data_IF_847952812838
#
_entry.id   IF_847952812838
#
_cell.length_a   1.000
_cell.length_b   1.000
_cell.length_c   1.000
_cell.angle_alpha   90.00
_cell.angle_beta   90.00
_cell.angle_gamma   90.00
#
_symmetry.space_group_name_H-M   'P 1'
#
loop_
_entity.id
_entity.type
_entity.pdbx_description
1 polymer ?
#
# COMPACT_ATOMS: atom_id res chain seq x y z
N UNK A 1 -0.28 7.40 21.01
CA UNK A 1 -1.29 7.00 19.94
C UNK A 1 -1.14 6.34 19.42
N UNK A 2 -2.64 5.40 19.56
CA UNK A 2 -2.82 4.04 18.59
C UNK A 2 -4.15 4.58 17.43
N UNK A 3 -3.98 4.71 16.63
CA UNK A 3 -4.70 4.84 15.32
C UNK A 3 -6.61 4.32 15.52
N UNK A 4 -7.74 4.69 14.97
CA UNK A 4 -8.45 4.22 15.15
C UNK A 4 -8.58 3.59 14.00
N UNK A 5 -9.74 2.96 13.69
CA UNK A 5 -10.12 2.34 12.26
C UNK A 5 -11.19 2.96 11.72
N UNK A 6 -11.02 2.90 10.64
CA UNK A 6 -12.11 3.79 9.71
C UNK A 6 -11.77 5.30 9.82
N UNK A 7 -10.33 5.78 10.36
CA UNK A 7 -9.52 6.76 10.37
C UNK A 7 -8.94 7.53 9.83
N UNK A 8 -9.04 8.61 8.40
CA UNK A 8 -8.11 9.02 8.27
C UNK A 8 -7.00 9.53 8.42
N UNK A 9 -5.38 9.52 8.10
CA UNK A 9 -4.10 9.47 9.23
C UNK A 9 -3.37 10.12 8.37
N UNK A 10 -2.02 11.14 8.77
CA UNK A 10 -0.86 10.84 8.03
C UNK A 10 -0.09 9.92 8.69
N UNK A 11 0.60 9.30 7.63
CA UNK A 11 1.71 8.29 7.85
C UNK A 11 3.22 8.43 6.99
N UNK A 12 4.37 8.27 7.57
CA UNK A 12 5.58 8.46 7.28
C UNK A 12 6.51 7.48 7.44
N UNK A 13 7.01 7.11 6.53
CA UNK A 13 7.81 5.55 6.71
C UNK A 13 8.96 6.32 7.72
N UNK A 14 9.29 5.58 8.68
CA UNK A 14 10.65 5.27 9.06
C UNK A 14 11.44 3.88 8.53
N UNK A 15 12.31 4.41 8.18
CA UNK A 15 12.97 3.36 7.31
C UNK A 15 14.49 2.69 7.91
N UNK A 16 14.64 3.67 9.27
CA UNK A 16 15.69 3.25 10.46
C UNK A 16 14.66 2.08 11.57
N UNK A 17 14.12 2.44 12.08
CA UNK A 17 12.85 1.71 13.03
C UNK A 17 12.44 0.35 11.96
N UNK A 18 12.44 0.71 10.15
CA UNK A 18 12.12 -0.56 9.82
C UNK A 18 12.90 -2.12 9.55
N UNK A 19 14.32 -1.53 9.64
CA UNK A 19 15.02 -2.36 9.31
C UNK A 19 16.38 -2.01 10.47
N UNK A 20 15.82 -1.84 11.76
CA UNK A 20 16.52 -1.68 13.11
C UNK A 20 16.92 -3.50 13.62
N UNK A 21 15.51 -4.45 13.82
CA UNK A 21 15.67 -6.10 13.64
C UNK A 21 16.70 -6.37 12.78
N UNK A 22 17.43 -6.22 11.20
CA UNK A 22 18.22 -6.93 10.69
C UNK A 22 19.83 -6.81 11.28
N UNK A 23 19.99 -5.58 12.17
CA UNK A 23 21.18 -5.41 13.01
C UNK A 23 22.14 -4.88 11.65
N UNK A 24 22.12 -5.13 10.75
CA UNK A 24 22.47 -4.63 9.80
C UNK A 24 23.54 -2.94 9.59
N UNK A 25 25.28 -2.97 9.63
CA UNK A 25 24.94 -1.49 9.81
C UNK A 25 25.22 -0.63 8.19
N UNK A 26 25.24 -1.43 6.68
CA UNK A 26 25.00 -1.18 5.82
C UNK A 26 23.52 -0.95 4.98
N UNK A 27 22.84 -1.68 5.63
CA UNK A 27 21.27 -1.71 5.67
C UNK A 27 20.57 -0.52 6.25
N UNK A 28 21.45 -0.55 7.48
CA UNK A 28 20.72 0.98 8.37
C UNK A 28 21.47 2.21 8.06
N UNK A 29 23.21 2.23 7.21
CA UNK A 29 23.31 3.59 6.78
C UNK A 29 22.81 3.61 5.56
N UNK A 30 22.22 3.09 4.34
CA UNK A 30 21.52 2.94 3.24
C UNK A 30 20.07 3.59 3.84
N UNK A 31 19.27 3.06 5.18
CA UNK A 31 17.74 3.90 5.58
C UNK A 31 18.18 4.93 6.24
N UNK A 32 19.65 5.74 6.79
CA UNK A 32 19.61 7.26 6.56
C UNK A 32 19.55 7.71 5.60
N UNK A 33 19.97 7.48 4.56
CA UNK A 33 20.29 8.26 3.51
C UNK A 33 19.07 8.11 2.86
N UNK A 34 17.34 7.19 3.24
CA UNK A 34 16.26 7.57 2.50
C UNK A 34 15.94 8.94 2.96
N UNK A 35 14.77 9.50 1.73
CA UNK A 35 13.80 10.57 1.96
C UNK A 35 12.86 10.17 2.36
N UNK A 36 11.96 10.14 3.57
CA UNK A 36 10.41 9.36 3.66
C UNK A 36 10.02 10.31 2.96
N UNK A 37 9.27 10.16 2.45
CA UNK A 37 7.81 11.19 2.05
C UNK A 37 6.20 10.53 3.13
N UNK A 38 5.61 11.85 3.44
CA UNK A 38 4.74 11.80 3.43
C UNK A 38 3.36 11.40 2.85
N UNK A 39 2.59 10.37 3.48
CA UNK A 39 1.03 9.84 2.67
C UNK A 39 -0.11 9.97 3.37
N UNK A 40 -1.23 10.21 2.62
CA UNK A 40 -2.68 10.40 3.25
C UNK A 40 -3.01 8.74 3.53
N UNK A 41 -3.58 7.99 4.31
CA UNK A 41 -4.32 6.74 4.18
C UNK A 41 -5.20 6.66 5.31
N UNK A 42 -6.23 5.55 4.99
CA UNK A 42 -7.60 5.09 5.93
C UNK A 42 -6.90 4.23 6.94
N UNK A 43 -6.82 3.72 7.94
CA UNK A 43 -6.61 2.65 8.54
C UNK A 43 -8.22 1.48 8.83
N UNK A 44 -7.64 0.44 7.98
CA UNK A 44 -8.44 -0.12 7.54
C UNK A 44 -8.61 -1.66 8.35
N UNK A 45 -7.63 -1.52 9.41
CA UNK A 45 -7.84 -2.75 10.31
C UNK A 45 -6.75 -2.71 11.51
N UNK A 46 -6.73 -3.32 12.79
CA UNK A 46 -5.90 -3.20 13.50
C UNK A 46 -5.94 -4.50 14.47
N UNK A 47 -4.89 -5.10 14.14
CA UNK A 47 -4.70 -6.62 14.72
C UNK A 47 -4.75 -6.39 16.40
N UNK A 48 -5.21 -7.91 16.89
CA UNK A 48 -5.34 -7.65 18.24
C UNK A 48 -4.84 -7.41 19.03
N UNK A 49 -4.58 -5.99 19.96
CA UNK A 49 -3.77 -5.57 20.84
C UNK A 49 -3.15 -6.70 21.68
N UNK A 50 -1.79 -7.19 21.61
CA UNK A 50 -1.28 -7.40 22.85
C UNK A 50 -1.04 -6.73 23.63
N UNK A 51 -1.21 -6.67 25.13
CA UNK A 51 -0.54 -5.45 26.30
C UNK A 51 0.74 -5.26 26.30
N UNK A 52 0.59 -3.71 25.89
CA UNK A 52 2.48 -4.06 26.29
C UNK A 52 3.71 -3.97 25.09
N UNK A 53 3.18 -4.20 24.11
CA UNK A 53 3.83 -4.10 22.60
C UNK A 53 4.22 -2.83 22.18
N UNK A 54 5.54 -2.69 21.92
CA UNK A 54 5.91 -1.37 21.03
C UNK A 54 5.49 -1.07 19.66
N UNK A 55 5.26 -2.00 19.21
CA UNK A 55 4.58 -2.34 17.55
C UNK A 55 3.62 -2.84 17.85
N UNK A 56 2.41 -2.47 17.12
CA UNK A 56 1.30 -3.13 16.38
C UNK A 56 1.07 -3.41 15.03
N UNK A 57 0.04 -4.36 14.38
CA UNK A 57 0.25 -4.61 13.07
C UNK A 57 -1.34 -3.87 12.79
N UNK A 58 -1.03 -3.17 11.53
CA UNK A 58 -2.13 -2.48 10.98
C UNK A 58 -2.29 -2.20 9.63
N UNK A 59 -3.48 -2.76 9.41
CA UNK A 59 -3.63 -2.32 7.81
C UNK A 59 -4.41 -0.96 7.30
N UNK A 60 -3.70 -0.45 6.00
CA UNK A 60 -4.28 0.97 5.58
C UNK A 60 -4.75 0.57 4.26
N UNK A 61 -5.18 2.07 3.51
CA UNK A 61 -5.30 1.79 2.04
C UNK A 61 -4.96 3.44 1.85
N UNK A 62 -4.42 3.40 0.89
CA UNK A 62 -4.03 5.03 0.72
C UNK A 62 -5.02 5.59 -0.17
N UNK A 63 -4.61 7.40 0.13
CA UNK A 63 -5.47 8.11 -0.41
C UNK A 63 -4.89 9.02 -1.36
N UNK A 64 -5.67 9.14 -3.02
CA UNK A 64 -4.74 9.66 -4.16
C UNK A 64 -5.28 10.99 -4.34
N UNK A 65 -4.35 11.77 -4.80
CA UNK A 65 -4.95 13.12 -5.46
C UNK A 65 -5.67 12.93 -6.58
N UNK A 66 -6.93 12.73 -6.90
CA UNK A 66 -7.48 12.15 -8.20
C UNK A 66 -7.81 10.74 -8.57
N UNK A 67 -8.30 10.72 -9.51
CA UNK A 67 -8.76 9.17 -10.13
C UNK A 67 -7.37 8.72 -10.89
N UNK A 68 -6.51 7.55 -10.09
CA UNK A 68 -5.38 6.50 -10.60
C UNK A 68 -5.34 5.92 -11.55
N UNK A 69 -4.54 5.73 -13.02
CA UNK A 69 -4.04 5.33 -13.87
C UNK A 69 -4.53 3.84 -13.59
N UNK A 70 -4.69 2.87 -14.41
CA UNK A 70 -4.57 1.94 -14.87
C UNK A 70 -3.55 0.75 -14.59
N UNK A 71 -2.55 -0.04 -13.37
CA UNK A 71 -1.54 -0.84 -13.15
C UNK A 71 -2.05 -2.20 -13.98
N UNK A 72 -2.26 -2.52 -15.01
CA UNK A 72 -2.15 -3.87 -15.50
C UNK A 72 -1.65 -4.97 -14.89
N UNK A 73 0.45 -4.87 -14.94
CA UNK A 73 0.81 -5.58 -14.27
C UNK A 73 0.47 -5.69 -12.55
N UNK A 74 -0.70 -5.35 -12.03
CA UNK A 74 -1.55 -5.88 -10.63
C UNK A 74 -2.87 -5.97 -10.39
N UNK A 75 -3.17 -5.44 -11.84
CA UNK A 75 -4.95 -6.03 -12.14
C UNK A 75 -5.79 -4.71 -10.99
N UNK A 76 -4.77 -3.68 -10.98
CA UNK A 76 -5.62 -2.58 -10.58
C UNK A 76 -6.25 -1.33 -11.30
N UNK A 77 -7.30 -1.24 -11.09
CA UNK A 77 -8.61 -0.50 -11.85
C UNK A 77 -8.75 1.01 -11.32
N UNK A 78 -9.01 1.78 -12.40
CA UNK A 78 -9.59 2.96 -11.89
C UNK A 78 -10.60 3.17 -11.16
N UNK A 79 -11.49 2.25 -11.83
CA UNK A 79 -13.06 1.59 -10.81
C UNK A 79 -12.72 1.44 -9.80
N UNK A 80 -11.55 0.98 -8.83
CA UNK A 80 -11.26 0.78 -7.84
C UNK A 80 -11.04 1.44 -6.86
N UNK A 81 -11.47 2.50 -7.19
CA UNK A 81 -11.24 3.67 -6.29
C UNK A 81 -12.50 4.80 -5.62
N UNK A 82 -12.74 5.22 -4.79
CA UNK A 82 -13.98 6.23 -4.08
C UNK A 82 -13.70 7.00 -4.15
N UNK A 83 -14.67 7.91 -4.85
CA UNK A 83 -13.97 9.36 -4.21
C UNK A 83 -15.07 9.69 -2.88
N UNK A 84 -14.19 10.69 -2.11
CA UNK A 84 -13.91 11.29 -0.68
C UNK A 84 -14.76 12.51 -0.73
N UNK A 85 -16.05 13.06 -0.38
CA UNK A 85 -16.62 14.35 -0.22
C UNK A 85 -15.65 15.19 0.12
N UNK A 86 -15.57 16.41 -1.01
CA UNK A 86 -16.48 16.70 -1.81
C UNK A 86 -16.50 15.97 -3.04
N UNK A 87 -15.35 15.35 -3.49
CA UNK A 87 -15.48 15.23 -5.05
C UNK A 87 -16.45 13.66 -5.16
N UNK A 88 -17.28 13.48 -6.54
CA UNK A 88 -18.17 13.01 -6.94
C UNK A 88 -17.70 12.35 -8.43
N UNK A 89 -16.83 12.46 -9.24
CA UNK A 89 -16.61 12.22 -10.12
C UNK A 89 -16.06 10.42 -10.03
N UNK A 90 -16.45 9.39 -10.38
CA UNK A 90 -16.37 7.73 -10.18
C UNK A 90 -16.55 7.51 -11.94
N UNK A 91 -15.68 6.65 -12.29
CA UNK A 91 -15.71 5.52 -13.59
C UNK A 91 -17.35 4.94 -13.60
N UNK A 92 -17.49 4.40 -12.65
CA UNK A 92 -18.83 3.26 -12.18
C UNK A 92 -19.85 4.39 -11.19
N UNK A 93 -19.85 5.57 -11.05
CA UNK A 93 -20.43 6.20 -10.09
C UNK A 93 -20.82 6.19 -9.00
N UNK A 94 -19.63 5.77 -8.59
CA UNK A 94 -19.80 5.37 -6.85
C UNK A 94 -20.04 6.67 -5.94
N UNK A 95 -20.60 6.78 -5.31
CA UNK A 95 -21.23 7.86 -3.79
C UNK A 95 -19.97 7.94 -3.14
N UNK A 96 -19.64 9.33 -3.17
CA UNK A 96 -18.41 9.59 -2.14
C UNK A 96 -18.52 9.03 -0.89
N UNK A 97 -17.68 9.16 -0.20
CA UNK A 97 -17.45 8.81 1.38
C UNK A 97 -17.33 9.76 1.91
N UNK A 98 -18.23 10.10 3.22
CA UNK A 98 -18.31 11.05 4.28
C UNK A 98 -17.72 10.90 5.61
N UNK A 99 -16.08 11.71 5.87
CA UNK A 99 -15.69 11.32 7.19
C UNK A 99 -16.55 12.41 7.69
N UNK A 100 -16.53 12.15 9.14
CA UNK A 100 -16.87 13.35 10.28
C UNK A 100 -16.49 14.55 10.10
N UNK A 101 -15.54 14.84 9.21
CA UNK A 101 -15.37 16.01 9.37
C UNK A 101 -14.29 16.12 7.97
N UNK A 102 -14.51 17.14 7.31
CA UNK A 102 -14.11 17.48 5.55
C UNK A 102 -12.65 17.23 5.90
N UNK A 103 -11.72 16.40 5.01
CA UNK A 103 -10.66 16.23 4.51
C UNK A 103 -10.30 17.75 4.35
N UNK A 104 -8.70 18.71 5.00
CA UNK A 104 -8.13 19.45 3.72
C UNK A 104 -7.51 19.81 2.91
N UNK A 105 -7.41 18.53 2.56
CA UNK A 105 -7.06 18.15 0.76
C UNK A 105 -7.68 18.17 0.17
N UNK A 106 -7.84 18.81 -1.16
CA UNK A 106 -8.89 18.59 -2.02
C UNK A 106 -8.54 17.44 -2.82
N UNK A 107 -9.38 16.65 -3.91
CA UNK A 107 -9.40 16.03 -5.17
C UNK A 107 -8.84 14.95 -4.05
N UNK A 108 -9.53 14.44 -3.02
CA UNK A 108 -8.98 12.80 -2.21
C UNK A 108 -9.99 12.16 -3.22
N UNK A 109 -9.14 10.92 -3.08
CA UNK A 109 -9.77 9.34 -3.76
C UNK A 109 -9.54 7.94 -2.56
N UNK A 110 -10.32 7.38 -2.88
CA UNK A 110 -9.66 5.98 -1.44
C UNK A 110 -9.46 5.10 -2.88
N UNK A 111 -8.03 3.97 -3.00
CA UNK A 111 -8.18 3.03 -3.66
C UNK A 111 -8.62 1.82 -2.54
N UNK A 112 -9.28 1.30 -2.78
CA UNK A 112 -9.73 -0.37 -2.00
C UNK A 112 -8.53 -0.99 -2.45
N UNK A 113 -8.09 -1.47 -3.29
CA UNK A 113 -7.04 -2.71 -3.43
C UNK A 113 -5.64 -1.84 -3.67
N UNK A 114 -5.47 -0.58 -2.92
CA UNK A 114 -4.07 -0.29 -2.90
C UNK A 114 -4.21 -0.55 -1.40
N UNK A 115 -3.48 -1.29 -0.65
CA UNK A 115 -3.32 -1.14 0.55
C UNK A 115 -2.07 -1.62 1.24
N UNK A 116 -1.77 -1.47 1.83
CA UNK A 116 -0.42 -1.61 3.32
C UNK A 116 -0.79 -2.54 4.44
N UNK A 117 0.42 -3.31 4.79
CA UNK A 117 0.08 -4.18 6.50
C UNK A 117 1.47 -3.26 6.93
N UNK A 118 1.19 -2.73 8.29
CA UNK A 118 2.33 -2.02 9.04
C UNK A 118 2.46 -1.90 9.84
N UNK A 119 4.02 -1.98 10.63
CA UNK A 119 4.31 -1.81 12.15
C UNK A 119 3.61 -0.36 12.47
N UNK A 120 2.88 0.10 12.95
CA UNK A 120 2.27 0.90 14.17
C UNK A 120 2.80 1.34 15.48
N UNK A 121 4.15 2.12 15.64
CA UNK A 121 4.41 2.76 16.98
C UNK A 121 3.05 2.77 18.16
N UNK A 122 3.15 1.98 18.68
CA UNK A 122 2.22 2.17 20.11
C UNK A 122 2.94 3.29 21.02
N UNK A 123 2.65 4.43 20.99
CA UNK A 123 3.10 5.11 21.77
C UNK A 123 2.04 5.46 22.78
N UNK A 124 1.17 4.39 23.59
CA UNK A 124 0.18 4.42 24.39
C UNK A 124 0.59 4.55 25.51
N UNK A 125 0.65 5.34 26.65
CA UNK A 125 0.94 4.98 27.86
C UNK A 125 -0.39 4.48 28.49
N UNK A 126 0.01 3.06 29.07
CA UNK A 126 -1.34 2.28 30.30
C UNK A 126 -1.99 3.34 31.06
N UNK A 127 -3.15 3.06 30.79
CA UNK A 127 -4.54 3.85 31.64
C UNK A 127 -4.31 5.52 31.08
N UNK A 128 -3.78 5.93 30.18
CA UNK A 128 -4.23 7.41 29.25
C UNK A 128 -5.19 7.04 28.53
N UNK A 129 -5.68 8.35 28.48
CA UNK A 129 -7.01 8.48 27.96
C UNK A 129 -6.98 8.06 26.42
N UNK A 130 -7.73 7.41 25.62
CA UNK A 130 -8.00 7.38 24.45
C UNK A 130 -8.65 8.55 23.89
N UNK A 131 -7.82 9.80 22.59
CA UNK A 131 -7.95 10.41 22.01
C UNK A 131 -9.07 10.65 20.77
N UNK A 132 -9.95 11.16 20.50
CA UNK A 132 -10.49 10.73 19.73
C UNK A 132 -10.24 11.02 18.00
N UNK A 133 -10.93 10.01 17.52
CA UNK A 133 -10.52 10.09 15.82
C UNK A 133 -11.16 11.29 15.26
N UNK A 134 -10.05 12.60 14.68
CA UNK A 134 -10.19 13.38 13.84
C UNK A 134 -11.05 13.37 12.54
N UNK A 135 -11.20 12.39 11.79
CA UNK A 135 -10.87 12.09 10.67
C UNK A 135 -11.89 10.94 10.13
N UNK A 136 -12.82 10.46 11.47
CA UNK A 136 -13.44 9.24 11.30
C UNK A 136 -14.43 9.04 10.05
N UNK A 137 -14.33 7.89 9.54
CA UNK A 137 -15.58 7.69 8.61
C UNK A 137 -17.31 7.83 9.41
N UNK A 138 -17.85 8.07 8.46
CA UNK A 138 -19.56 7.64 9.30
C UNK A 138 -19.47 6.16 9.42
N UNK A 139 -20.10 5.70 10.67
CA UNK A 139 -20.22 4.10 10.53
C UNK A 139 -20.88 3.29 9.04
N UNK A 140 -21.91 3.87 7.91
CA UNK A 140 -22.69 3.86 6.98
C UNK A 140 -21.03 3.66 6.39
N UNK A 141 -20.50 4.77 5.91
CA UNK A 141 -19.41 4.52 4.59
C UNK A 141 -18.07 3.98 5.52
N UNK A 142 -17.93 3.19 6.48
CA UNK A 142 -16.78 2.26 7.20
C UNK A 142 -17.57 0.95 6.16
N UNK A 143 -18.95 0.45 6.39
CA UNK A 143 -19.56 -0.47 6.31
C UNK A 143 -19.23 -0.63 4.84
N UNK A 144 -19.62 0.42 4.19
CA UNK A 144 -19.76 0.80 2.70
C UNK A 144 -18.17 0.09 2.08
N UNK A 145 -17.53 1.20 2.42
CA UNK A 145 -15.52 0.75 2.28
C UNK A 145 -15.39 -0.38 2.34
N UNK A 146 -15.52 -1.27 3.60
CA UNK A 146 -15.55 -2.65 3.50
C UNK A 146 -16.26 -3.75 2.57
N UNK A 147 -17.39 -3.59 2.16
CA UNK A 147 -18.35 -3.45 1.19
C UNK A 147 -17.21 -4.03 -0.12
N UNK A 148 -17.37 -2.59 -0.92
CA UNK A 148 -16.52 -2.15 -1.82
C UNK A 148 -15.11 -2.98 -2.31
N UNK A 149 -14.50 -2.76 -1.13
CA UNK A 149 -12.70 -3.37 -0.71
C UNK A 149 -13.07 -5.24 -1.04
N UNK A 150 -14.09 -5.22 -0.65
CA UNK A 150 -14.40 -6.61 -0.89
C UNK A 150 -14.81 -7.03 -2.12
N UNK A 151 -16.01 -6.59 -2.95
CA UNK A 151 -16.27 -6.28 -4.36
C UNK A 151 -14.57 -6.68 -5.19
N UNK A 152 -14.47 -5.30 -5.04
CA UNK A 152 -13.11 -5.08 -5.79
C UNK A 152 -12.06 -6.31 -5.75
N UNK A 153 -11.60 -6.77 -4.77
CA UNK A 153 -10.47 -7.62 -4.29
C UNK A 153 -11.16 -8.71 -5.06
N UNK A 154 -12.90 -9.43 -5.14
CA UNK A 154 -13.26 -10.32 -6.09
C UNK A 154 -13.13 -10.02 -7.23
N UNK A 155 -13.20 -8.93 -7.94
CA UNK A 155 -12.59 -8.17 -8.88
C UNK A 155 -11.36 -8.65 -9.30
N UNK A 156 -10.60 -7.73 -8.70
CA UNK A 156 -8.90 -7.90 -8.67
C UNK A 156 -8.51 -9.50 -9.01
N UNK A 157 -9.04 -10.63 -8.17
CA UNK A 157 -8.83 -11.53 -8.30
C UNK A 157 -8.98 -12.85 -9.46
N UNK A 158 -10.28 -12.13 -9.97
CA UNK A 158 -10.65 -12.65 -11.42
C UNK A 158 -9.93 -12.30 -12.62
N UNK A 159 -9.68 -10.88 -12.71
CA UNK A 159 -8.96 -10.50 -13.61
C UNK A 159 -7.40 -11.08 -13.62
N UNK A 160 -6.78 -11.82 -12.83
CA UNK A 160 -5.67 -11.80 -12.32
C UNK A 160 -5.34 -13.57 -12.95
N UNK A 161 -6.69 -14.23 -12.37
CA UNK A 161 -6.99 -16.08 -13.37
C UNK A 161 -7.17 -15.75 -14.60
N UNK A 162 -7.84 -14.68 -15.51
CA UNK A 162 -7.96 -14.62 -16.31
C UNK A 162 -6.65 -14.14 -17.38
N UNK A 163 -6.34 -13.49 -16.95
CA UNK A 163 -4.82 -13.50 -17.44
C UNK A 163 -3.53 -14.67 -17.34
N UNK A 164 -3.98 -15.22 -16.60
CA UNK A 164 -3.12 -16.49 -16.42
C UNK A 164 -3.91 -17.56 -17.37
N UNK A 165 -4.85 -17.88 -17.44
CA UNK A 165 -5.29 -18.82 -18.36
C UNK A 165 -5.04 -18.15 -19.67
N UNK A 166 -5.18 -17.13 -19.82
CA UNK A 166 -4.34 -16.70 -21.20
C UNK A 166 -2.79 -17.06 -21.85
N UNK A 167 -2.34 -17.48 -20.76
CA UNK A 167 -0.75 -18.33 -21.25
C UNK A 167 -0.89 -19.20 -21.77
N UNK A 168 -1.53 -20.70 -21.47
CA UNK A 168 -1.50 -21.69 -21.60
C UNK A 168 -2.23 -22.54 -22.60
N UNK A 169 -1.41 -22.18 -23.64
CA UNK A 169 -2.13 -22.25 -24.91
C UNK A 169 -0.66 -22.63 -25.62
N UNK A 170 -0.11 -24.44 -25.44
CA UNK A 170 1.37 -24.87 -26.30
C UNK A 170 0.20 -25.15 -27.53
N UNK A 171 1.05 -24.78 -28.81
CA UNK A 171 0.97 -24.23 -30.46
C UNK A 171 1.98 -25.81 -30.23
N UNK A 172 1.47 -26.86 -30.15
CA UNK A 172 1.91 -28.35 -30.29
C UNK A 172 1.82 -28.59 -31.49
N UNK A 173 2.95 -28.70 -32.21
CA UNK A 173 3.42 -29.10 -33.06
C UNK A 173 5.25 -29.48 -33.21
N UNK A 174 5.41 -30.22 -34.52
CA UNK A 174 6.92 -31.21 -34.06
C UNK A 174 7.43 -31.90 -32.68
N UNK A 175 6.72 -33.19 -32.77
CA UNK A 175 7.46 -34.18 -31.79
C UNK A 175 8.06 -34.94 -32.58
N UNK A 176 9.44 -35.23 -33.18
CA UNK A 176 10.37 -36.63 -33.75
C UNK A 176 11.57 -36.15 -33.58
N UNK A 177 12.42 -36.39 -32.87
CA UNK A 177 13.38 -37.40 -32.82
C UNK A 177 14.77 -37.03 -31.56
N UNK A 178 15.26 -37.83 -31.69
CA UNK A 178 16.41 -37.54 -30.36
C UNK A 178 17.28 -38.70 -30.25
N UNK A 179 18.83 -38.00 -30.29
CA UNK A 179 19.90 -38.54 -29.81
C UNK A 179 21.16 -37.73 -29.64
N UNK A 180 22.75 -38.26 -28.63
CA UNK A 180 23.60 -37.14 -28.65
C UNK A 180 23.73 -36.32 -27.41
N UNK A 181 24.22 -37.04 -26.53
CA UNK A 181 25.49 -36.76 -26.23
C UNK A 181 26.10 -36.10 -25.10
N UNK A 182 26.95 -36.22 -24.00
CA UNK A 182 27.55 -35.64 -23.09
C UNK A 182 28.54 -35.05 -23.83
N UNK A 183 29.31 -33.15 -23.43
CA UNK A 183 30.17 -32.59 -22.69
C UNK A 183 30.01 -32.23 -21.41
N UNK A 184 30.81 -32.02 -20.81
CA UNK A 184 30.86 -30.80 -19.72
C UNK A 184 32.20 -29.93 -20.28
N UNK A 185 31.76 -28.37 -20.31
CA UNK A 185 33.02 -27.79 -19.84
C UNK A 185 32.17 -25.95 -19.23
N UNK A 186 33.39 -24.88 -19.43
CA UNK A 186 32.96 -24.36 -18.15
C UNK A 186 32.50 -22.81 -18.93
N UNK A 187 32.21 -21.66 -17.20
CA UNK A 187 31.63 -20.51 -17.38
C UNK A 187 31.51 -19.69 -17.80
N UNK A 188 29.78 -19.17 -17.64
CA UNK A 188 29.84 -17.75 -18.14
C UNK A 188 29.00 -16.91 -17.38
N UNK A 189 29.55 -16.14 -16.90
CA UNK A 189 29.02 -14.82 -15.94
C UNK A 189 28.09 -13.76 -16.74
N UNK A 190 26.73 -13.97 -16.36
CA UNK A 190 25.81 -12.95 -17.19
C UNK A 190 25.94 -11.59 -16.43
N UNK A 191 25.78 -10.41 -17.53
CA UNK A 191 26.59 -9.01 -16.72
C UNK A 191 26.19 -8.04 -16.03
N UNK A 192 26.60 -7.62 -15.74
CA UNK A 192 26.76 -6.07 -15.21
C UNK A 192 25.66 -5.31 -16.18
N UNK A 193 24.18 -5.57 -15.45
CA UNK A 193 23.71 -4.35 -15.98
C UNK A 193 23.42 -2.78 -15.47
N UNK A 194 24.13 -1.99 -16.38
CA UNK A 194 23.53 -0.87 -15.85
C UNK A 194 22.93 -0.44 -14.40
N UNK A 195 23.59 0.95 -14.16
CA UNK A 195 23.17 1.35 -12.85
C UNK A 195 22.51 3.12 -13.91
N UNK A 196 21.24 2.44 -14.47
CA UNK A 196 20.27 3.96 -15.07
C UNK A 196 18.87 3.94 -14.34
N UNK A 197 18.87 5.13 -14.10
CA UNK A 197 18.74 5.82 -12.70
C UNK A 197 16.93 5.95 -13.04
N UNK A 198 16.26 5.09 -12.31
CA UNK A 198 14.41 4.91 -12.39
C UNK A 198 14.28 5.53 -10.93
N UNK A 199 13.81 6.66 -10.65
CA UNK A 199 13.34 6.85 -9.36
C UNK A 199 11.71 6.04 -8.85
N UNK A 200 12.18 5.29 -7.79
CA UNK A 200 10.40 4.99 -7.43
C UNK A 200 8.98 4.46 -7.88
N UNK A 201 9.55 3.84 -8.88
CA UNK A 201 7.96 2.91 -8.96
C UNK A 201 7.96 2.02 -7.79
N UNK A 202 7.13 1.40 -7.09
CA UNK A 202 6.57 0.93 -6.09
C UNK A 202 6.80 -1.04 -6.72
N UNK A 203 7.71 -1.34 -5.76
CA UNK A 203 7.52 -3.13 -6.02
C UNK A 203 6.53 -3.51 -5.63
N UNK A 204 6.75 -5.10 -6.37
CA UNK A 204 5.53 -6.00 -5.68
C UNK A 204 5.90 -6.17 -4.73
N UNK A 205 4.20 -6.73 -3.97
CA UNK A 205 3.76 -6.91 -2.01
C UNK A 205 4.91 -7.86 -2.30
N UNK A 206 5.53 -7.51 -1.40
CA UNK A 206 6.85 -8.39 0.00
C UNK A 206 5.67 -8.05 0.85
N UNK A 207 5.49 -9.27 1.33
CA UNK A 207 4.43 -9.68 3.18
C UNK A 207 6.01 -9.35 4.25
N UNK A 208 6.53 -7.79 4.33
CA UNK A 208 7.48 -7.79 5.36
C UNK A 208 7.31 -6.04 6.12
N UNK A 209 6.46 -6.14 6.82
CA UNK A 209 5.87 -4.87 7.74
C UNK A 209 6.88 -3.52 7.60
N UNK A 210 6.47 -2.70 7.11
CA UNK A 210 7.11 -1.40 6.80
C UNK A 210 6.45 -0.69 8.76
N UNK A 211 7.69 -0.03 9.31
CA UNK A 211 7.15 0.86 9.97
C UNK A 211 6.97 2.14 9.98
N UNK A 212 5.60 2.57 10.48
CA UNK A 212 5.43 4.08 9.99
C UNK A 212 4.90 4.83 11.33
N UNK A 213 5.40 5.88 11.61
CA UNK A 213 4.72 6.77 12.67
C UNK A 213 3.94 8.01 12.09
N UNK A 214 3.00 8.49 13.23
CA UNK A 214 2.09 9.76 12.39
C UNK A 214 2.99 10.93 13.04
N UNK A 215 3.23 12.08 12.79
CA UNK A 215 4.07 13.34 12.77
C UNK A 215 2.92 13.97 13.05
N UNK A 216 2.77 14.57 14.79
CA UNK A 216 2.09 15.09 15.21
C UNK A 216 2.20 16.76 14.34
N UNK A 217 3.09 17.20 13.92
CA UNK A 217 3.13 18.30 13.40
C UNK A 217 2.19 18.56 12.05
N UNK A 218 1.13 18.86 12.56
CA UNK A 218 0.36 19.81 11.47
C UNK A 218 0.73 21.07 10.74
N UNK A 219 1.61 21.08 9.97
CA UNK A 219 2.08 22.18 9.71
C UNK A 219 3.07 22.32 8.10
N UNK A 220 2.40 21.67 7.16
CA UNK A 220 3.29 21.38 5.97
C UNK A 220 2.02 22.14 5.04
N UNK A 221 2.31 23.47 4.80
CA UNK A 221 3.21 24.49 3.68
C UNK A 221 1.96 24.63 2.76
N UNK A 222 1.65 25.75 2.80
CA UNK A 222 1.38 26.78 1.49
C UNK A 222 2.44 26.91 0.70
N UNK A 223 2.27 27.24 -0.47
CA UNK A 223 3.07 27.91 -0.99
C UNK A 223 4.65 26.82 -1.49
N UNK A 224 5.22 27.24 -2.69
CA UNK A 224 5.30 27.73 -3.92
C UNK A 224 5.64 26.22 -4.90
N UNK A 225 5.93 26.41 -6.16
CA UNK A 225 5.06 27.02 -7.44
C UNK A 225 4.13 26.16 -7.84
#
# INVERSE_FOLDING_TARGET
MVPHIDEYVIVQLDPVASLKGLEDPEATKACQALVSKKYVACITWIQPLILGMEYISVSLTFISNGIGEARPAVHLLPEMTIPIYPNTQHPLSRPPLRPLKELPWPHCYQTTQLGCQVRWRNTREAGGPLLPAEYELTAKDATRLQMLSSEDGAWRLRLAQEDSAGEDIPSNNDRHELQGTHVAEDIEVPPKRSLNSILLRFFPCIPDSASLYVNDNCSVCSDDD
#
